data_IF_887446065481
#
_entry.id   IF_887446065481
#
_cell.length_a   1.000
_cell.length_b   1.000
_cell.length_c   1.000
_cell.angle_alpha   90.00
_cell.angle_beta   90.00
_cell.angle_gamma   90.00
#
_symmetry.space_group_name_H-M   'P 1'
#
loop_
_entity.id
_entity.type
_entity.pdbx_description
1 polymer ?
#
# COMPACT_ATOMS: atom_id res chain seq x y z
N UNK A 1 -5.03 25.10 -22.55
CA UNK A 1 -4.59 24.46 -20.84
C UNK A 1 -4.30 23.22 -20.38
N UNK A 2 -2.82 22.91 -20.66
CA UNK A 2 -3.28 20.94 -20.17
C UNK A 2 -3.36 21.02 -18.50
N UNK A 3 -4.58 20.50 -18.14
CA UNK A 3 -4.44 20.15 -16.54
C UNK A 3 -3.61 19.56 -15.97
N UNK A 4 -2.83 19.84 -15.08
CA UNK A 4 -1.83 19.17 -14.14
C UNK A 4 -2.30 18.51 -13.04
N UNK A 5 -1.91 16.88 -12.86
CA UNK A 5 -2.11 16.26 -11.70
C UNK A 5 -1.23 15.53 -11.25
N UNK A 6 -1.28 15.57 -9.67
CA UNK A 6 -0.40 15.30 -8.88
C UNK A 6 -0.62 13.96 -7.81
N UNK A 7 -0.04 12.83 -8.20
CA UNK A 7 -0.33 11.41 -7.58
C UNK A 7 1.31 10.87 -6.93
N UNK A 8 0.14 10.46 -5.79
CA UNK A 8 0.66 9.72 -4.82
C UNK A 8 0.74 8.14 -5.12
N UNK A 9 1.82 7.58 -5.64
CA UNK A 9 1.83 6.21 -5.49
C UNK A 9 2.67 5.07 -4.39
N UNK A 10 1.62 4.53 -3.77
CA UNK A 10 2.58 3.55 -2.59
C UNK A 10 3.09 2.22 -2.75
N UNK A 11 3.49 1.78 -2.93
CA UNK A 11 4.25 0.53 -3.50
C UNK A 11 5.01 -0.43 -2.09
N UNK A 12 4.26 -1.56 -1.73
CA UNK A 12 4.88 -2.56 -0.87
C UNK A 12 5.46 -4.07 -2.18
N UNK A 13 6.59 -4.11 -1.41
CA UNK A 13 6.94 -5.52 -2.37
C UNK A 13 6.92 -6.51 -1.35
N UNK A 14 7.33 -7.63 -2.30
CA UNK A 14 6.91 -9.21 -1.55
C UNK A 14 7.33 -9.60 -0.48
N UNK A 15 8.53 -8.71 -0.22
CA UNK A 15 9.67 -8.86 0.92
C UNK A 15 8.87 -8.17 2.29
N UNK A 16 7.88 -7.44 2.10
CA UNK A 16 7.13 -7.29 3.31
C UNK A 16 8.27 -6.26 4.14
N UNK A 17 9.22 -5.90 3.81
CA UNK A 17 10.24 -4.79 4.52
C UNK A 17 9.35 -3.41 4.89
N UNK A 18 8.92 -2.69 3.56
CA UNK A 18 8.43 -1.45 3.67
C UNK A 18 7.57 -0.56 2.52
N UNK A 19 7.49 0.34 2.29
CA UNK A 19 6.52 1.06 1.66
C UNK A 19 7.95 2.09 0.83
N UNK A 20 7.49 1.98 -1.20
CA UNK A 20 8.03 2.84 -1.47
C UNK A 20 7.18 3.56 -2.19
N UNK A 21 7.20 5.54 -1.94
CA UNK A 21 6.36 6.32 -2.14
C UNK A 21 6.65 6.74 -2.70
N UNK A 22 6.09 7.85 -4.32
CA UNK A 22 6.28 8.33 -5.36
C UNK A 22 5.56 9.08 -5.57
N UNK A 23 6.20 10.40 -5.61
CA UNK A 23 4.84 11.39 -5.99
C UNK A 23 5.17 11.46 -7.58
N UNK A 24 4.30 11.92 -8.43
CA UNK A 24 4.94 12.24 -10.10
C UNK A 24 3.12 12.85 -10.25
N UNK A 25 3.72 13.75 -11.01
CA UNK A 25 3.35 14.89 -11.74
C UNK A 25 2.89 14.80 -13.07
N UNK A 26 1.80 14.91 -13.63
CA UNK A 26 1.17 14.59 -15.31
C UNK A 26 0.44 15.57 -15.83
N UNK A 27 0.03 15.70 -17.01
CA UNK A 27 -0.50 16.73 -17.75
C UNK A 27 -1.28 15.92 -18.38
N UNK A 28 -1.39 14.16 -18.00
CA UNK A 28 -2.60 13.34 -18.36
C UNK A 28 -3.04 13.07 -20.10
N UNK A 29 -1.94 13.73 -20.45
CA UNK A 29 -1.70 13.10 -21.92
C UNK A 29 -0.15 12.21 -22.18
N UNK A 30 0.40 12.85 -22.55
CA UNK A 30 1.92 12.25 -22.80
C UNK A 30 2.97 12.24 -21.55
N UNK A 31 3.11 13.56 -21.09
CA UNK A 31 4.62 13.80 -20.26
C UNK A 31 3.95 13.72 -18.48
N UNK A 32 4.86 12.79 -17.99
CA UNK A 32 4.76 12.76 -16.52
C UNK A 32 6.43 13.07 -16.00
N UNK A 33 6.38 13.73 -15.00
CA UNK A 33 7.76 13.75 -14.24
C UNK A 33 8.07 12.96 -12.40
N UNK A 34 8.84 12.67 -12.24
CA UNK A 34 9.07 12.01 -10.86
C UNK A 34 9.23 13.03 -9.99
N UNK A 35 8.42 13.45 -9.18
CA UNK A 35 9.09 14.67 -7.93
C UNK A 35 9.70 14.27 -6.78
N UNK A 36 9.21 13.07 -6.26
CA UNK A 36 9.79 12.69 -5.30
C UNK A 36 9.48 10.87 -5.18
N UNK A 37 10.71 10.49 -4.98
CA UNK A 37 10.58 9.10 -4.69
C UNK A 37 11.47 8.51 -3.39
N UNK A 38 10.59 8.54 -2.19
CA UNK A 38 11.14 7.76 -0.94
C UNK A 38 11.02 6.35 -0.40
N UNK A 39 11.72 5.60 0.25
CA UNK A 39 11.30 4.46 0.60
C UNK A 39 11.33 4.59 2.60
N UNK A 40 10.04 3.60 2.86
CA UNK A 40 9.25 3.85 4.30
C UNK A 40 9.96 2.46 4.65
N UNK A 41 10.87 2.18 5.88
CA UNK A 41 10.74 0.95 6.33
C UNK A 41 9.73 0.76 7.64
N UNK A 42 9.44 -0.30 6.91
CA UNK A 42 8.31 -1.25 8.32
C UNK A 42 8.62 -0.94 9.41
N UNK A 43 7.92 -1.08 10.74
CA UNK A 43 8.53 -0.84 11.97
C UNK A 43 8.33 -2.34 12.70
N UNK A 44 9.43 -2.43 13.29
CA UNK A 44 9.31 -4.08 13.41
C UNK A 44 8.39 -4.69 14.05
N UNK A 45 7.26 -4.42 14.89
CA UNK A 45 6.42 -4.71 14.75
C UNK A 45 5.16 -5.27 13.84
N UNK A 46 4.88 -4.16 12.63
CA UNK A 46 4.56 -4.87 11.33
C UNK A 46 5.28 -5.79 10.53
N UNK A 47 6.51 -5.33 10.69
CA UNK A 47 7.39 -6.73 10.25
C UNK A 47 7.29 -7.80 10.55
N UNK A 48 7.40 -8.16 11.64
CA UNK A 48 7.17 -9.44 11.96
C UNK A 48 6.00 -10.17 11.76
N UNK A 49 4.86 -9.45 11.95
CA UNK A 49 3.69 -9.71 11.72
C UNK A 49 3.32 -10.15 9.84
N UNK A 50 3.84 -9.41 9.55
CA UNK A 50 3.64 -9.92 7.96
C UNK A 50 4.31 -11.04 7.96
N UNK A 51 6.02 -11.92 8.30
CA UNK A 51 6.77 -12.80 7.62
C UNK A 51 5.98 -14.04 8.34
N UNK A 52 5.52 -13.57 9.91
CA UNK A 52 4.54 -14.96 10.77
C UNK A 52 3.58 -15.29 10.20
N UNK A 53 2.97 -14.47 9.73
CA UNK A 53 1.84 -14.68 8.96
C UNK A 53 1.68 -15.61 7.10
N UNK A 54 3.01 -14.77 6.98
CA UNK A 54 3.26 -15.22 5.67
C UNK A 54 3.84 -16.57 5.38
N UNK A 55 4.74 -16.97 6.59
CA UNK A 55 5.22 -18.24 7.00
C UNK A 55 4.35 -19.54 7.73
N UNK A 56 3.16 -18.90 7.73
CA UNK A 56 1.82 -19.71 8.20
C UNK A 56 0.86 -19.89 7.34
N UNK A 57 1.42 -18.98 6.03
CA UNK A 57 0.44 -19.52 4.51
C UNK A 57 1.06 -20.29 3.53
N UNK A 58 0.42 -21.52 3.53
CA UNK A 58 0.48 -22.72 2.87
C UNK A 58 -0.53 -22.79 1.13
N UNK A 59 -1.77 -22.90 2.16
CA UNK A 59 -2.35 -22.90 1.27
C UNK A 59 -3.70 -21.56 1.19
N UNK A 60 -4.21 -21.36 0.12
CA UNK A 60 -5.83 -20.64 0.13
C UNK A 60 -6.43 -20.80 1.68
N UNK A 61 -6.27 -22.03 1.86
CA UNK A 61 -7.81 -22.17 3.51
C UNK A 61 -7.06 -21.81 4.66
N UNK A 62 -5.73 -21.54 4.50
CA UNK A 62 -4.92 -20.93 5.76
C UNK A 62 -5.13 -19.30 5.77
N UNK A 63 -5.67 -18.69 4.97
CA UNK A 63 -6.39 -17.28 4.99
C UNK A 63 -7.15 -17.20 5.77
N UNK A 64 -8.26 -18.40 5.63
CA UNK A 64 -9.29 -18.02 6.28
C UNK A 64 -9.06 -18.51 8.18
N UNK A 65 -7.91 -19.44 8.51
CA UNK A 65 -7.62 -19.87 9.46
C UNK A 65 -7.03 -18.57 10.22
N UNK A 66 -6.61 -18.35 9.68
CA UNK A 66 -5.93 -16.72 10.24
C UNK A 66 -6.58 -15.01 9.89
N UNK A 67 -8.06 -15.42 9.55
CA UNK A 67 -8.39 -14.15 9.12
C UNK A 67 -8.57 -12.87 10.24
N UNK A 68 -8.18 -13.31 11.69
CA UNK A 68 -8.77 -12.40 13.16
C UNK A 68 -7.40 -11.93 13.15
N UNK A 69 -6.12 -12.54 12.66
CA UNK A 69 -4.47 -12.19 12.77
C UNK A 69 -4.52 -11.03 11.18
N UNK A 70 -4.98 -11.78 10.15
CA UNK A 70 -4.85 -10.76 8.99
C UNK A 70 -5.27 -9.60 9.17
N UNK A 71 -6.52 -9.52 9.71
CA UNK A 71 -7.54 -8.27 9.78
C UNK A 71 -6.88 -7.14 10.55
N UNK A 72 -6.29 -7.69 11.73
CA UNK A 72 -5.30 -7.08 12.47
C UNK A 72 -4.28 -6.25 12.17
N UNK A 73 -3.57 -7.22 11.48
CA UNK A 73 -2.23 -6.53 10.46
C UNK A 73 -2.69 -5.60 9.11
N UNK A 74 -3.67 -6.05 8.42
CA UNK A 74 -4.41 -5.19 7.45
C UNK A 74 -4.29 -3.85 7.89
N UNK A 75 -5.36 -3.80 9.62
CA UNK A 75 -5.49 -2.20 10.14
C UNK A 75 -4.19 -1.85 10.48
N UNK A 76 -2.96 -2.05 11.06
CA UNK A 76 -1.92 -1.96 11.20
C UNK A 76 -0.74 -1.25 9.91
N UNK A 77 -1.11 -1.69 8.45
CA UNK A 77 -0.21 -1.93 7.45
C UNK A 77 -1.25 -0.57 6.96
N UNK A 78 -2.41 -0.78 7.18
CA UNK A 78 -3.13 0.80 6.59
C UNK A 78 -3.12 1.49 7.50
N UNK A 79 -2.57 1.91 8.78
CA UNK A 79 -2.45 3.39 9.35
C UNK A 79 -1.08 3.58 8.61
N UNK A 80 -0.08 2.40 8.58
CA UNK A 80 1.15 2.95 8.40
C UNK A 80 1.15 3.50 6.86
N UNK A 81 0.52 3.19 5.89
CA UNK A 81 0.13 3.62 4.80
C UNK A 81 -0.08 5.60 5.28
N UNK A 82 -1.10 5.10 6.33
CA UNK A 82 -1.86 6.65 6.08
C UNK A 82 -0.57 7.79 6.85
N UNK A 83 0.05 7.45 7.63
CA UNK A 83 1.02 7.91 7.67
C UNK A 83 2.37 8.56 6.86
N UNK A 84 2.53 7.53 5.97
CA UNK A 84 3.51 7.84 5.23
C UNK A 84 2.79 8.86 3.73
N UNK A 85 1.37 9.01 3.63
CA UNK A 85 0.66 9.86 3.12
C UNK A 85 0.63 11.38 3.82
N UNK A 86 0.22 11.29 4.91
CA UNK A 86 0.66 12.49 5.75
C UNK A 86 2.24 13.34 6.06
N UNK A 87 2.70 12.40 5.49
CA UNK A 87 4.11 12.48 5.90
C UNK A 87 4.45 13.41 4.07
N UNK A 88 4.05 13.03 3.33
CA UNK A 88 4.89 13.57 2.03
C UNK A 88 3.49 14.31 1.59
N UNK A 89 2.16 13.95 1.35
CA UNK A 89 1.32 14.31 0.71
C UNK A 89 0.54 15.92 1.57
N UNK A 90 1.26 16.87 1.51
CA UNK A 90 1.07 18.27 2.23
C UNK A 90 -0.57 18.50 1.34
N UNK A 91 -0.59 19.52 0.32
CA UNK A 91 -1.70 19.87 0.01
C UNK A 91 -1.93 19.85 -1.45
N UNK A 92 -0.97 19.33 -2.00
CA UNK A 92 -0.89 19.06 -3.28
C UNK A 92 -1.30 17.97 -4.06
N UNK A 93 -1.61 16.63 -3.47
CA UNK A 93 -1.90 15.64 -4.00
C UNK A 93 -3.05 15.22 -4.60
N UNK A 94 -3.64 15.17 -5.49
CA UNK A 94 -4.50 15.04 -6.24
C UNK A 94 -5.52 13.17 -6.03
N UNK A 95 -4.77 12.45 -6.20
CA UNK A 95 -4.78 11.22 -6.43
C UNK A 95 -3.63 10.43 -5.37
N UNK A 96 -3.86 9.55 -4.42
CA UNK A 96 -3.40 8.64 -4.22
C UNK A 96 -3.63 6.61 -4.52
N UNK A 97 -2.39 6.04 -4.96
CA UNK A 97 -2.20 4.83 -5.62
C UNK A 97 -1.90 3.73 -4.26
N UNK A 98 -2.80 3.47 -3.67
CA UNK A 98 -2.74 2.17 -2.85
C UNK A 98 -2.89 0.43 -3.23
N UNK A 99 -1.51 0.20 -3.22
CA UNK A 99 -1.39 -1.22 -3.49
C UNK A 99 -1.46 -2.47 -2.70
N UNK A 100 -1.43 -2.06 -1.73
CA UNK A 100 -1.23 -2.98 -0.44
C UNK A 100 -0.05 -3.85 -0.30
N UNK A 101 -0.53 -4.52 0.54
CA UNK A 101 0.98 -5.50 1.08
C UNK A 101 0.55 -6.71 0.76
N UNK A 102 1.54 -7.76 -0.04
CA UNK A 102 1.21 -8.93 -0.75
C UNK A 102 1.53 -10.06 0.14
N UNK A 103 0.76 -10.82 0.96
CA UNK A 103 1.03 -11.44 1.91
C UNK A 103 0.95 -13.13 1.15
N UNK A 104 0.30 -13.53 -0.06
CA UNK A 104 -0.06 -14.56 -0.27
C UNK A 104 0.31 -14.77 -1.91
N UNK A 105 0.88 -15.19 -3.10
CA UNK A 105 0.66 -15.09 -3.99
C UNK A 105 0.61 -16.86 -4.55
N UNK A 106 0.22 -17.07 -6.06
CA UNK A 106 0.01 -18.58 -6.29
C UNK A 106 -0.22 -18.37 -7.77
N UNK A 107 0.75 -18.78 -8.48
CA UNK A 107 0.91 -17.78 -9.64
C UNK A 107 0.37 -19.14 -10.51
N UNK A 108 0.19 -20.21 -9.85
CA UNK A 108 0.00 -21.76 -10.61
C UNK A 108 -2.12 -21.54 -10.70
N UNK A 109 -2.20 -20.63 -9.64
CA UNK A 109 -3.71 -20.87 -9.29
C UNK A 109 -4.52 -19.48 -9.75
N UNK A 110 -2.92 -18.20 -10.13
CA UNK A 110 -3.39 -17.20 -10.64
C UNK A 110 -4.14 -16.24 -9.19
N UNK A 111 -3.59 -16.60 -7.80
CA UNK A 111 -4.23 -16.10 -6.68
C UNK A 111 -3.24 -15.14 -6.04
N UNK A 112 -2.97 -14.01 -5.81
CA UNK A 112 -2.79 -12.81 -5.48
C UNK A 112 -3.60 -12.57 -3.81
N UNK A 113 -2.87 -12.16 -2.72
CA UNK A 113 -3.76 -11.67 -1.69
C UNK A 113 -3.01 -10.38 -1.26
N UNK A 114 -3.45 -9.37 -1.46
CA UNK A 114 -2.56 -8.03 -0.52
C UNK A 114 -3.76 -7.76 0.42
N UNK A 115 -2.75 -6.89 1.27
CA UNK A 115 -3.09 -6.44 2.81
C UNK A 115 -3.27 -4.85 2.74
N UNK A 116 -4.42 -4.13 2.81
CA UNK A 116 -4.90 -3.15 3.07
C UNK A 116 -6.17 -2.65 2.51
N UNK A 117 -6.81 -1.68 3.37
CA UNK A 117 -8.22 -1.34 3.66
C UNK A 117 -8.16 0.54 2.61
N UNK A 118 -8.21 0.33 1.16
CA UNK A 118 -8.48 1.67 0.27
C UNK A 118 -9.29 2.72 1.12
N UNK A 119 -10.26 2.03 2.26
CA UNK A 119 -11.57 2.51 2.42
C UNK A 119 -11.08 3.41 3.40
N UNK A 120 -10.50 2.81 4.58
CA UNK A 120 -9.94 3.27 5.81
C UNK A 120 -8.54 4.33 5.41
N UNK A 121 -7.88 4.00 4.51
CA UNK A 121 -6.85 5.12 3.82
C UNK A 121 -7.28 6.00 4.10
N UNK A 122 -8.96 6.12 2.80
CA UNK A 122 -8.99 7.56 2.50
C UNK A 122 -9.91 8.34 3.44
N UNK A 123 -10.41 7.56 4.37
CA UNK A 123 -10.88 8.33 5.69
C UNK A 123 -9.80 8.83 6.64
N UNK A 124 -8.70 8.39 6.62
CA UNK A 124 -7.88 8.97 7.60
C UNK A 124 -7.15 9.73 6.70
N UNK A 125 -6.81 9.81 5.79
CA UNK A 125 -6.27 11.16 4.81
C UNK A 125 -6.87 12.00 3.90
N UNK A 126 -8.06 11.46 3.73
CA UNK A 126 -9.31 12.45 3.37
C UNK A 126 -8.69 13.14 2.00
N UNK A 127 -8.22 11.81 0.68
CA UNK A 127 -7.50 11.44 -0.11
C UNK A 127 -8.33 10.66 -0.94
N UNK A 128 -8.49 11.00 -2.16
CA UNK A 128 -8.93 9.68 -3.25
C UNK A 128 -7.93 8.80 -3.31
N UNK A 129 -8.49 7.39 -2.66
CA UNK A 129 -7.59 6.46 -2.98
C UNK A 129 -7.95 5.49 -4.18
N UNK A 130 -6.99 5.01 -4.81
CA UNK A 130 -7.22 4.22 -6.40
C UNK A 130 -6.35 2.84 -5.65
N UNK A 131 -7.30 1.91 -5.93
CA UNK A 131 -6.29 0.72 -5.81
C UNK A 131 -5.93 -0.33 -7.62
#
# INVERSE_FOLDING_TARGET
>A
MTKEYTSLGLMSGTSGDGVDASIIKSDGENQYSLVLDKYFQYDKDIYKNIHKIKDNINTYQDLKKLSKEIRELEEKITLFHAEVVKSLAKDDVDFVGFHGQTIFHSPEKKISTQLGNGKLLSELTKKKGHL
#
